data_IF_090169990717
#
_entry.id   IF_090169990717
#
_cell.length_a   1.000
_cell.length_b   1.000
_cell.length_c   1.000
_cell.angle_alpha   90.00
_cell.angle_beta   90.00
_cell.angle_gamma   90.00
#
_symmetry.space_group_name_H-M   'P 1'
#
loop_
_entity.id
_entity.type
_entity.pdbx_description
1 polymer ?
#
# COMPACT_ATOMS: atom_id res chain seq x y z
N UNK A 1 -6.18 -9.45 10.22
CA UNK A 1 -6.06 -9.90 8.69
C UNK A 1 -4.51 -10.41 8.14
N UNK A 2 -4.53 -11.38 7.95
CA UNK A 2 -3.21 -11.83 6.86
C UNK A 2 -3.41 -12.26 5.90
N UNK A 3 -1.94 -12.11 5.33
CA UNK A 3 -1.91 -12.51 3.75
C UNK A 3 -1.18 -14.05 3.99
N UNK A 4 -1.48 -14.90 3.28
CA UNK A 4 -0.77 -16.11 3.36
C UNK A 4 0.92 -16.20 2.81
N UNK A 5 1.13 -15.21 1.79
CA UNK A 5 2.58 -14.92 1.74
C UNK A 5 3.16 -13.77 1.37
N UNK A 6 4.25 -13.32 0.96
CA UNK A 6 5.08 -12.50 1.10
C UNK A 6 5.97 -12.88 -0.15
N UNK A 7 5.13 -12.17 -1.16
CA UNK A 7 5.87 -12.38 -2.61
C UNK A 7 6.13 -11.14 -3.51
N UNK A 8 5.96 -9.86 -3.12
CA UNK A 8 6.19 -8.62 -3.57
C UNK A 8 5.19 -8.58 -4.99
N UNK A 9 4.60 -9.21 -4.75
CA UNK A 9 3.46 -9.01 -6.39
C UNK A 9 2.10 -8.03 -5.77
N UNK A 10 1.70 -6.95 -6.25
CA UNK A 10 0.74 -6.32 -5.86
C UNK A 10 -0.35 -6.86 -6.92
N UNK A 11 -0.84 -8.09 -6.74
CA UNK A 11 -2.08 -8.54 -7.60
C UNK A 11 -3.35 -8.55 -6.62
N UNK A 12 -4.87 -8.79 -6.74
CA UNK A 12 -6.09 -8.65 -6.45
C UNK A 12 -5.71 -9.02 -4.77
N UNK A 13 -4.83 -9.80 -4.08
CA UNK A 13 -4.96 -10.46 -3.10
C UNK A 13 -4.23 -9.05 -2.01
N UNK A 14 -3.70 -8.64 -2.41
CA UNK A 14 -2.47 -7.86 -1.94
C UNK A 14 -3.81 -5.99 -1.91
N UNK A 15 -4.19 -5.94 -3.49
CA UNK A 15 -5.24 -4.74 -3.26
C UNK A 15 -6.06 -5.07 -2.36
N UNK A 16 -6.74 -6.28 -2.39
CA UNK A 16 -7.96 -6.38 -0.95
C UNK A 16 -6.98 -6.04 0.53
N UNK A 17 -6.20 -5.92 0.85
CA UNK A 17 -5.54 -6.47 1.92
C UNK A 17 -5.39 -4.84 2.32
N UNK A 18 -5.07 -4.03 1.04
CA UNK A 18 -4.56 -2.47 1.33
C UNK A 18 -6.12 -2.00 1.52
N UNK A 19 -7.29 -2.37 0.43
CA UNK A 19 -8.25 -1.72 0.52
C UNK A 19 -9.41 -2.36 2.24
N UNK A 20 -9.06 -3.17 2.82
CA UNK A 20 -9.24 -3.74 4.07
C UNK A 20 -8.89 -2.23 4.98
N UNK A 21 -6.90 -2.49 4.70
CA UNK A 21 -6.78 -1.81 5.84
C UNK A 21 -6.58 0.09 5.84
N UNK A 22 -7.05 0.17 4.89
CA UNK A 22 -7.52 1.77 4.48
C UNK A 22 -9.36 2.28 4.78
N UNK A 23 -9.61 0.94 5.13
CA UNK A 23 -11.13 1.20 4.78
C UNK A 23 -12.17 1.06 3.64
N UNK A 24 -11.43 0.72 2.76
CA UNK A 24 -12.13 1.20 1.00
C UNK A 24 -13.08 0.08 0.95
N UNK A 25 -13.70 0.04 0.22
CA UNK A 25 -14.32 -1.36 -0.21
C UNK A 25 -13.38 -2.25 -1.10
N UNK A 26 -13.73 -3.14 -0.55
CA UNK A 26 -12.97 -4.53 -0.64
C UNK A 26 -13.19 -5.44 -2.26
N UNK A 27 -12.45 -4.76 -3.00
CA UNK A 27 -12.76 -5.42 -4.49
C UNK A 27 -11.64 -6.10 -5.94
N UNK A 28 -10.66 -5.75 -4.86
CA UNK A 28 -9.13 -6.40 -5.66
C UNK A 28 -8.68 -5.25 -6.22
N UNK A 29 -9.39 -4.09 -6.38
CA UNK A 29 -8.65 -3.85 -7.34
C UNK A 29 -8.35 -2.11 -6.57
N UNK A 30 -7.53 -1.80 -6.39
CA UNK A 30 -6.92 -0.23 -6.29
C UNK A 30 -6.64 0.77 -7.20
N UNK A 31 -8.77 1.17 -6.54
CA UNK A 31 -9.14 2.58 -7.61
C UNK A 31 -8.53 3.75 -6.81
N UNK A 32 -8.80 4.86 -7.77
CA UNK A 32 -8.76 6.49 -7.37
C UNK A 32 -8.76 6.58 -5.94
N UNK A 33 -9.90 6.30 -5.64
CA UNK A 33 -10.57 6.88 -4.36
C UNK A 33 -9.94 5.51 -3.05
N UNK A 34 -9.29 4.40 -3.64
CA UNK A 34 -8.52 3.67 -2.61
C UNK A 34 -7.04 4.01 -2.63
N UNK A 35 -6.51 4.36 -3.81
CA UNK A 35 -5.39 5.62 -3.65
C UNK A 35 -5.48 6.66 -2.46
N UNK A 36 -6.62 6.97 -2.81
CA UNK A 36 -6.80 8.61 -1.89
C UNK A 36 -6.97 8.36 -0.43
N UNK A 37 -7.46 7.17 -0.06
CA UNK A 37 -7.85 6.57 1.32
C UNK A 37 -6.31 6.21 1.86
N UNK A 38 -5.79 5.38 0.81
CA UNK A 38 -4.05 5.02 1.15
C UNK A 38 -3.05 6.40 1.66
N UNK A 39 -3.41 7.24 1.10
CA UNK A 39 -2.56 8.42 0.88
C UNK A 39 -3.11 9.41 2.59
N UNK A 40 -4.21 9.11 3.00
CA UNK A 40 -4.78 9.51 3.93
C UNK A 40 -4.38 8.64 5.45
N UNK A 41 -4.39 7.66 5.24
CA UNK A 41 -4.09 6.38 6.09
C UNK A 41 -2.25 6.92 6.69
N UNK A 42 -1.63 7.13 5.29
CA UNK A 42 -0.10 7.45 5.57
C UNK A 42 0.51 8.79 5.45
N UNK A 43 -0.71 9.50 5.38
CA UNK A 43 -0.07 10.79 5.78
C UNK A 43 0.39 11.89 4.27
N UNK A 44 -0.08 11.69 3.54
CA UNK A 44 0.14 12.01 2.13
C UNK A 44 -0.88 12.86 1.72
N UNK A 45 -0.72 13.39 0.84
CA UNK A 45 -1.64 14.57 0.11
C UNK A 45 -2.44 13.63 -0.65
N UNK A 46 -3.79 13.61 -0.27
CA UNK A 46 -4.96 12.48 -1.57
C UNK A 46 -5.08 13.35 -2.65
N UNK A 47 -4.29 13.34 -3.31
CA UNK A 47 -4.55 13.40 -4.86
C UNK A 47 -4.59 12.63 -5.57
N UNK A 48 -5.35 11.15 -5.19
CA UNK A 48 -5.66 10.09 -5.98
C UNK A 48 -4.16 9.31 -6.54
N UNK A 49 -3.08 9.65 -7.05
CA UNK A 49 -1.81 9.28 -7.64
C UNK A 49 -0.77 9.41 -6.87
N UNK A 50 -0.33 7.75 -7.24
CA UNK A 50 0.67 7.32 -6.56
C UNK A 50 1.96 7.74 -6.92
N UNK A 51 2.64 8.65 -6.10
CA UNK A 51 3.92 9.69 -6.65
C UNK A 51 5.11 8.96 -5.52
N UNK A 52 5.91 9.66 -5.47
CA UNK A 52 7.34 9.53 -4.74
C UNK A 52 6.79 10.21 -3.26
N UNK A 53 6.11 11.31 -3.37
CA UNK A 53 5.47 11.87 -2.00
C UNK A 53 4.88 10.56 -1.19
N UNK A 54 3.85 9.80 -2.01
CA UNK A 54 2.96 8.62 -1.35
C UNK A 54 4.39 7.64 -1.41
N UNK A 55 4.86 7.39 -2.15
CA UNK A 55 5.96 6.00 -1.65
C UNK A 55 6.63 6.50 -0.66
N UNK A 56 6.98 7.18 -0.14
CA UNK A 56 8.08 8.14 0.83
C UNK A 56 7.17 8.23 2.17
N UNK A 57 6.30 8.34 2.09
CA UNK A 57 4.97 8.39 3.03
C UNK A 57 4.68 6.80 3.93
N UNK A 58 4.07 6.57 2.22
CA UNK A 58 3.77 5.13 2.77
C UNK A 58 5.18 3.94 3.47
N UNK A 59 6.47 3.80 2.82
CA UNK A 59 7.44 3.37 3.24
C UNK A 59 7.99 3.74 4.94
N UNK A 60 7.68 5.03 4.98
CA UNK A 60 8.18 5.27 6.69
C UNK A 60 7.10 5.16 7.29
N UNK A 61 5.78 4.96 7.02
CA UNK A 61 4.78 4.43 7.69
C UNK A 61 5.08 2.41 7.95
N UNK A 62 5.40 2.30 6.83
CA UNK A 62 5.65 0.56 7.46
C UNK A 62 6.62 0.14 7.55
N UNK A 63 7.76 1.03 7.74
CA UNK A 63 9.00 0.92 7.96
C UNK A 63 10.04 0.20 7.32
N UNK A 64 9.67 0.45 5.96
CA UNK A 64 10.16 0.35 4.21
C UNK A 64 11.27 1.30 4.35
N UNK A 65 12.18 0.53 3.41
CA UNK A 65 13.53 1.24 2.86
C UNK A 65 13.09 2.34 2.14
N UNK A 66 13.03 3.88 2.20
CA UNK A 66 12.78 4.64 1.63
C UNK A 66 13.96 4.79 0.23
N UNK A 67 13.73 4.40 -1.09
CA UNK A 67 14.10 3.73 -2.01
C UNK A 67 14.07 5.30 -3.28
N UNK A 68 12.97 6.22 -3.00
CA UNK A 68 12.48 6.78 -3.98
C UNK A 68 11.87 7.02 -5.22
N UNK A 69 11.39 5.18 -5.20
CA UNK A 69 10.30 4.59 -6.12
C UNK A 69 9.25 5.67 -6.40
N UNK A 70 8.37 6.05 -7.67
CA UNK A 70 7.37 6.28 -7.61
C UNK A 70 6.49 6.17 -7.56
N UNK A 71 6.34 4.30 -7.51
CA UNK A 71 5.14 3.30 -7.97
C UNK A 71 5.31 2.27 -6.61
N UNK A 72 4.26 1.21 -5.87
CA UNK A 72 4.40 0.20 -5.88
C UNK A 72 5.64 -0.47 -6.56
N UNK A 73 7.13 -0.32 -6.08
CA UNK A 73 7.71 -1.57 -6.29
C UNK A 73 8.12 -2.77 -5.46
N UNK A 74 8.40 -3.84 -6.36
CA UNK A 74 8.42 -5.56 -5.41
C UNK A 74 8.98 -5.44 -4.20
N UNK A 75 9.96 -4.23 -3.82
CA UNK A 75 10.31 -4.63 -2.31
C UNK A 75 10.11 -3.20 -1.44
N UNK A 76 8.79 -2.30 -2.15
CA UNK A 76 7.70 -1.82 -1.22
C UNK A 76 7.05 -3.13 -0.56
N UNK A 77 6.25 -3.60 -1.85
CA UNK A 77 4.93 -4.65 -1.83
C UNK A 77 5.34 -5.82 -1.01
N UNK A 78 6.40 -6.06 -0.92
CA UNK A 78 6.97 -6.70 -0.03
C UNK A 78 6.79 -6.66 1.35
N UNK A 79 7.30 -5.17 1.55
CA UNK A 79 7.42 -4.63 3.12
C UNK A 79 6.37 -4.68 3.20
N UNK A 80 5.47 -4.26 2.58
CA UNK A 80 3.82 -3.94 2.82
C UNK A 80 3.18 -5.29 3.12
N UNK A 81 3.49 -6.14 2.17
CA UNK A 81 2.76 -7.70 3.03
C UNK A 81 3.31 -7.98 3.95
N UNK A 82 4.44 -7.85 4.75
CA UNK A 82 4.76 -8.53 5.65
C UNK A 82 4.10 -7.24 6.85
N UNK A 83 4.09 -6.21 6.86
CA UNK A 83 3.50 -5.30 7.94
C UNK A 83 1.81 -5.81 7.86
N UNK A 84 1.10 -6.04 6.80
CA UNK A 84 -0.16 -6.19 7.10
C UNK A 84 -0.22 -7.28 7.30
N UNK A 85 0.40 -8.34 7.14
CA UNK A 85 0.87 -10.16 7.88
C UNK A 85 0.74 -9.87 9.42
N UNK A 86 1.15 -8.73 9.82
CA UNK A 86 1.38 -8.50 11.31
C UNK A 86 0.31 -8.31 12.12
N UNK A 87 -0.57 -7.20 11.26
CA UNK A 87 -1.70 -6.98 11.98
C UNK A 87 -3.09 -7.56 12.29
#
# INVERSE_FOLDING_TARGET
>A
MSLQFVDGIRGPKTNAAIERWVGGSVDGTLSRTDVKALQRKVGAAPDGVIGPRTMRALQTKIGATKNGSRHLDRATVRSLQRYLNAR
#
